data_IF_656903114357
#
_entry.id   IF_656903114357
#
_cell.length_a   1.000
_cell.length_b   1.000
_cell.length_c   1.000
_cell.angle_alpha   90.00
_cell.angle_beta   90.00
_cell.angle_gamma   90.00
#
_symmetry.space_group_name_H-M   'P 1'
#
loop_
_entity.id
_entity.type
_entity.pdbx_description
1 polymer ?
#
# COMPACT_ATOMS: atom_id res chain seq x y z
N UNK A 1 -20.78 -19.86 -12.55
CA UNK A 1 -21.72 -19.09 -11.67
C UNK A 1 -23.10 -18.69 -13.09
N UNK A 2 -23.77 -19.26 -12.31
CA UNK A 2 -25.62 -19.35 -12.81
C UNK A 2 -26.00 -18.11 -13.70
N UNK A 3 -26.00 -17.42 -14.87
CA UNK A 3 -26.32 -16.23 -15.27
C UNK A 3 -27.66 -15.70 -14.43
N UNK A 4 -28.48 -16.27 -14.57
CA UNK A 4 -29.89 -16.82 -14.14
C UNK A 4 -29.73 -15.92 -11.91
N UNK A 5 -29.43 -16.53 -11.90
CA UNK A 5 -29.05 -15.95 -9.84
C UNK A 5 -28.67 -14.86 -9.96
N UNK A 6 -27.12 -14.61 -11.07
CA UNK A 6 -26.53 -12.96 -10.86
C UNK A 6 -27.51 -12.11 -11.11
N UNK A 7 -28.44 -12.12 -12.38
CA UNK A 7 -29.54 -11.03 -12.65
C UNK A 7 -30.39 -10.95 -11.72
N UNK A 8 -30.76 -11.83 -10.89
CA UNK A 8 -32.06 -11.94 -10.29
C UNK A 8 -31.41 -10.67 -8.68
N UNK A 9 -30.33 -11.25 -8.20
CA UNK A 9 -29.75 -9.96 -7.43
C UNK A 9 -29.17 -8.78 -8.24
N UNK A 10 -29.17 -8.56 -8.97
CA UNK A 10 -29.04 -7.12 -9.96
C UNK A 10 -30.18 -6.62 -10.12
N UNK A 11 -31.29 -6.98 -10.52
CA UNK A 11 -32.45 -6.43 -10.61
C UNK A 11 -33.19 -6.21 -9.38
N UNK A 12 -32.85 -6.84 -7.93
CA UNK A 12 -33.06 -5.71 -6.48
C UNK A 12 -32.25 -4.42 -5.94
N UNK A 13 -31.05 -4.40 -7.05
CA UNK A 13 -30.37 -3.57 -6.21
C UNK A 13 -30.12 -1.65 -6.89
N UNK A 14 -29.92 -0.92 -6.36
CA UNK A 14 -30.47 0.65 -6.74
C UNK A 14 -29.12 1.45 -6.05
N UNK A 15 -29.07 2.62 -6.07
CA UNK A 15 -28.18 3.60 -5.82
C UNK A 15 -27.77 3.58 -4.16
N UNK A 16 -28.56 2.90 -3.39
CA UNK A 16 -28.04 2.67 -1.96
C UNK A 16 -27.24 1.70 -1.76
N UNK A 17 -26.70 1.16 -2.48
CA UNK A 17 -25.50 0.28 -2.19
C UNK A 17 -23.99 1.16 -2.25
N UNK A 18 -23.38 0.85 -0.84
CA UNK A 18 -22.67 2.25 -1.07
C UNK A 18 -21.21 1.48 -2.06
N UNK A 19 -20.51 2.30 -2.07
CA UNK A 19 -19.29 2.06 -3.12
C UNK A 19 -18.17 1.50 -1.86
N UNK A 20 -17.74 0.54 -2.49
CA UNK A 20 -16.90 -0.43 -2.00
C UNK A 20 -15.76 0.12 -1.50
N UNK A 21 -15.17 0.26 -0.07
CA UNK A 21 -13.87 0.94 0.33
C UNK A 21 -13.82 0.08 1.29
N UNK A 22 -12.21 0.19 1.56
CA UNK A 22 -11.30 -0.34 2.52
C UNK A 22 -11.35 0.48 4.01
N UNK A 23 -11.71 1.71 4.24
CA UNK A 23 -12.40 2.99 5.16
C UNK A 23 -12.42 1.65 6.69
N UNK A 24 -11.82 2.10 7.92
CA UNK A 24 -11.73 1.14 8.71
C UNK A 24 -10.85 -0.53 8.32
N UNK A 25 -10.55 -0.65 7.46
CA UNK A 25 -9.67 -2.11 7.10
C UNK A 25 -8.51 -1.87 8.02
N UNK A 26 -8.06 -2.97 8.97
CA UNK A 26 -6.62 -3.37 9.56
C UNK A 26 -6.54 -5.03 9.21
N UNK A 27 -5.60 -5.18 8.93
CA UNK A 27 -4.29 -6.33 8.49
C UNK A 27 -3.22 -6.04 7.93
N UNK A 28 -2.82 -7.37 8.06
CA UNK A 28 -1.33 -7.64 7.45
C UNK A 28 -1.47 -7.53 5.49
N UNK A 29 -0.68 -6.46 5.19
CA UNK A 29 -0.48 -6.28 4.12
C UNK A 29 1.10 -6.55 3.39
N UNK A 30 0.88 -7.47 2.28
CA UNK A 30 2.49 -7.58 1.20
C UNK A 30 2.37 -6.94 0.47
N UNK A 31 3.43 -5.89 0.76
CA UNK A 31 4.32 -5.00 -0.60
C UNK A 31 4.58 -5.40 -1.60
N UNK A 32 4.33 -5.50 -3.23
CA UNK A 32 5.01 -5.59 -4.00
C UNK A 32 5.79 -4.83 -4.92
N UNK A 33 5.42 -3.75 -4.93
CA UNK A 33 6.04 -2.42 -5.57
C UNK A 33 5.90 -1.39 -4.71
N UNK A 34 7.02 -0.32 -4.94
CA UNK A 34 6.88 0.87 -3.93
C UNK A 34 7.03 2.10 -5.29
N UNK A 35 6.04 3.35 -5.58
CA UNK A 35 6.31 4.04 -6.58
C UNK A 35 7.28 5.19 -6.33
N UNK A 36 6.87 5.25 -5.30
CA UNK A 36 7.90 6.74 -4.19
C UNK A 36 7.90 6.65 -3.26
N UNK A 37 7.78 7.91 -2.35
CA UNK A 37 7.70 7.81 -0.57
C UNK A 37 6.73 7.48 -0.31
N UNK A 38 5.61 7.64 -0.86
CA UNK A 38 4.25 7.75 -0.47
C UNK A 38 2.91 6.65 -1.39
N UNK A 39 3.94 6.50 -2.14
CA UNK A 39 2.51 5.28 -3.04
C UNK A 39 3.08 3.88 -3.14
N UNK A 40 2.80 3.23 -2.69
CA UNK A 40 2.46 1.24 -3.01
C UNK A 40 2.03 0.61 -3.48
N UNK A 41 2.15 -0.07 -3.78
CA UNK A 41 1.22 -1.79 -4.53
C UNK A 41 1.39 -2.63 -3.21
N UNK A 42 0.26 -2.79 -2.86
CA UNK A 42 0.09 -4.44 -2.04
C UNK A 42 -0.93 -5.33 -1.90
N UNK A 43 -0.66 -6.18 -1.55
CA UNK A 43 -1.87 -7.62 -1.84
C UNK A 43 -2.27 -7.70 0.29
N UNK A 44 -3.26 -7.63 0.02
CA UNK A 44 -4.12 -7.65 1.35
C UNK A 44 -4.96 -9.15 1.19
N UNK A 45 -5.68 -10.00 1.77
CA UNK A 45 -6.79 -10.69 2.07
C UNK A 45 -7.84 -10.74 2.71
N UNK A 46 -8.85 -10.46 1.13
CA UNK A 46 -9.97 -9.84 1.55
C UNK A 46 -11.22 -10.58 1.39
N UNK A 47 -12.16 -11.42 2.14
CA UNK A 47 -13.09 -12.07 1.81
C UNK A 47 -12.20 -13.62 1.49
N UNK A 48 -11.42 -13.91 2.47
CA UNK A 48 -10.34 -15.21 1.98
C UNK A 48 -9.46 -15.47 0.80
N UNK A 49 -9.92 -13.67 -0.01
CA UNK A 49 -8.81 -13.82 -1.39
C UNK A 49 -7.58 -12.91 -1.33
N UNK A 50 -6.65 -13.31 -1.96
CA UNK A 50 -5.30 -12.29 -2.47
C UNK A 50 -6.02 -11.03 -3.45
N UNK A 51 -6.13 -9.96 -3.23
CA UNK A 51 -6.84 -8.87 -3.49
C UNK A 51 -5.27 -7.90 -3.34
N UNK A 52 -5.08 -7.39 -4.67
CA UNK A 52 -3.81 -6.08 -5.03
C UNK A 52 -4.09 -4.59 -4.63
N UNK A 53 -3.72 -3.65 -3.94
CA UNK A 53 -4.51 -2.46 -3.74
C UNK A 53 -3.04 -1.51 -4.13
N UNK A 54 -3.32 -0.01 -4.67
CA UNK A 54 -2.49 0.80 -4.95
C UNK A 54 -3.00 1.73 -3.57
N UNK A 55 -2.09 1.61 -2.48
CA UNK A 55 -2.00 2.65 -1.58
C UNK A 55 -1.36 4.16 -1.39
N UNK A 56 -2.27 4.69 -0.72
CA UNK A 56 -1.09 6.05 -0.55
C UNK A 56 -1.00 6.36 1.65
N UNK A 57 0.35 6.55 1.66
CA UNK A 57 0.33 6.97 3.06
C UNK A 57 -0.71 8.33 3.46
N UNK A 58 -0.59 8.09 4.37
CA UNK A 58 -1.56 9.65 5.25
C UNK A 58 -0.19 10.18 5.83
N UNK A 59 -0.39 11.64 5.67
CA UNK A 59 0.25 12.43 6.83
C UNK A 59 1.38 13.47 6.42
N UNK A 60 2.00 12.89 4.86
CA UNK A 60 3.16 13.73 4.27
C UNK A 60 2.74 12.99 2.78
N UNK A 61 3.45 14.34 2.09
CA UNK A 61 3.84 13.82 0.34
C UNK A 61 4.90 13.95 0.37
N UNK A 62 5.15 12.61 -0.58
CA UNK A 62 6.76 12.86 -0.72
C UNK A 62 7.16 13.26 -2.34
N UNK A 63 8.70 13.47 -2.81
CA UNK A 63 8.71 14.01 -4.02
C UNK A 63 8.42 13.29 -4.83
N UNK A 64 8.21 13.57 -6.03
CA UNK A 64 7.28 12.66 -7.16
C UNK A 64 9.04 12.33 -8.08
N UNK A 65 8.25 11.13 -8.50
CA UNK A 65 9.17 10.08 -9.27
C UNK A 65 9.51 11.08 -10.43
N UNK A 66 9.02 11.72 -11.26
CA UNK A 66 7.98 12.21 -12.39
C UNK A 66 7.85 13.77 -12.33
N UNK A 67 8.56 14.56 -12.09
CA UNK A 67 8.01 15.84 -12.00
C UNK A 67 7.98 16.48 -13.23
N UNK A 68 7.33 18.05 -13.23
CA UNK A 68 6.80 18.04 -14.85
C UNK A 68 8.11 18.61 -15.28
N UNK A 69 8.42 18.39 -16.69
CA UNK A 69 9.72 18.61 -17.63
C UNK A 69 9.76 20.35 -17.77
N UNK A 70 9.34 21.25 -17.06
CA UNK A 70 9.54 22.43 -16.81
C UNK A 70 9.62 22.72 -15.45
N UNK A 71 10.21 21.87 -14.65
CA UNK A 71 10.39 22.28 -13.43
C UNK A 71 12.09 22.91 -13.28
N UNK A 72 12.66 23.79 -12.59
CA UNK A 72 13.43 23.93 -11.95
C UNK A 72 14.21 22.81 -11.16
N UNK A 73 15.52 22.72 -10.87
CA UNK A 73 16.31 21.90 -10.21
C UNK A 73 15.66 20.05 -10.17
N UNK A 74 14.92 19.83 -11.65
CA UNK A 74 14.28 18.23 -11.93
C UNK A 74 15.19 17.38 -11.19
N UNK A 75 16.37 17.86 -11.50
CA UNK A 75 17.37 16.69 -11.14
C UNK A 75 17.41 15.77 -9.57
N UNK A 76 17.56 16.95 -8.69
CA UNK A 76 17.69 17.40 -7.39
C UNK A 76 16.07 16.77 -7.28
N UNK A 77 14.87 16.97 -7.58
CA UNK A 77 13.84 16.51 -7.54
C UNK A 77 13.57 15.05 -7.36
N UNK A 78 14.32 14.58 -8.69
CA UNK A 78 14.28 13.05 -8.74
C UNK A 78 14.83 12.43 -8.12
N UNK A 79 15.94 13.00 -7.38
CA UNK A 79 16.74 12.24 -6.83
C UNK A 79 16.01 12.52 -5.18
N UNK A 80 15.99 13.41 -4.69
CA UNK A 80 15.36 13.32 -3.76
C UNK A 80 14.02 11.96 -3.23
N UNK A 81 13.36 12.52 -4.00
CA UNK A 81 12.05 11.20 -4.44
C UNK A 81 12.87 9.92 -4.40
N UNK A 82 14.51 9.83 -4.93
CA UNK A 82 14.55 7.91 -4.93
C UNK A 82 15.09 7.88 -3.64
N UNK A 83 15.33 8.87 -3.06
CA UNK A 83 16.21 8.93 -1.13
C UNK A 83 14.61 8.52 -0.64
N UNK A 84 13.34 9.58 -0.90
CA UNK A 84 11.89 8.92 0.36
C UNK A 84 11.79 7.67 0.09
N UNK A 85 11.78 7.29 -1.44
CA UNK A 85 10.97 5.75 -1.68
C UNK A 85 12.09 4.78 -0.99
N UNK A 86 13.57 4.77 -1.22
CA UNK A 86 14.50 3.72 -1.15
C UNK A 86 14.42 4.03 0.78
N UNK A 87 14.16 5.14 1.70
CA UNK A 87 14.00 4.71 2.86
C UNK A 87 12.55 4.12 3.66
N UNK A 88 11.56 4.73 2.61
CA UNK A 88 10.24 4.13 2.77
C UNK A 88 10.62 2.28 2.29
N UNK A 89 11.07 1.71 1.75
CA UNK A 89 11.33 0.46 1.45
C UNK A 89 12.24 -0.38 2.96
N UNK A 90 13.12 0.71 3.30
CA UNK A 90 13.63 0.45 4.58
C UNK A 90 12.67 -0.01 5.63
N UNK A 91 12.41 1.10 6.04
CA UNK A 91 11.31 1.29 6.93
C UNK A 91 10.10 -0.13 7.17
N UNK A 92 9.53 -0.08 5.74
CA UNK A 92 8.80 -1.58 5.39
C UNK A 92 9.48 -2.59 5.71
N UNK A 93 10.84 -3.12 5.44
CA UNK A 93 11.76 -4.14 5.50
C UNK A 93 11.38 -4.41 3.62
N UNK A 94 10.99 -3.99 2.80
CA UNK A 94 10.77 -4.47 1.53
C UNK A 94 12.14 -4.36 0.26
N UNK A 95 12.52 -5.55 0.54
CA UNK A 95 13.47 -5.24 -0.78
C UNK A 95 13.23 -5.91 -1.92
N UNK A 96 13.30 -5.02 -3.25
CA UNK A 96 12.42 -5.66 -4.36
C UNK A 96 13.68 -6.38 -5.29
N UNK A 97 14.73 -6.51 -4.86
CA UNK A 97 16.08 -7.31 -5.44
C UNK A 97 16.15 -8.75 -4.68
N UNK A 98 15.20 -9.06 -3.77
CA UNK A 98 15.07 -10.02 -2.84
C UNK A 98 14.59 -11.60 -3.50
N UNK A 99 15.31 -12.56 -3.42
CA UNK A 99 15.15 -13.66 -4.26
C UNK A 99 13.40 -14.23 -4.24
N UNK A 100 12.89 -14.44 -5.02
CA UNK A 100 12.32 -15.25 -5.11
C UNK A 100 12.09 -16.50 -4.18
N UNK A 101 12.08 -16.28 -2.93
CA UNK A 101 11.90 -18.07 -2.08
C UNK A 101 10.73 -18.74 -1.87
N UNK A 102 11.28 -20.18 -2.67
CA UNK A 102 10.19 -20.80 -2.48
C UNK A 102 9.63 -21.05 -1.02
N UNK A 103 8.29 -21.33 -1.27
CA UNK A 103 7.59 -21.58 0.46
C UNK A 103 8.33 -22.81 0.80
N UNK A 104 8.86 -23.09 1.59
CA UNK A 104 9.18 -24.03 2.30
C UNK A 104 8.21 -24.54 3.73
N UNK A 105 6.93 -25.17 4.06
CA UNK A 105 6.24 -25.32 4.44
C UNK A 105 6.37 -26.03 6.02
N UNK A 106 7.78 -26.11 6.30
CA UNK A 106 8.45 -26.93 7.51
C UNK A 106 9.23 -25.76 8.46
N UNK A 107 9.11 -24.64 7.63
CA UNK A 107 9.45 -23.45 8.14
C UNK A 107 9.09 -22.15 8.56
N UNK A 108 8.26 -22.01 9.92
CA UNK A 108 7.33 -20.77 10.15
C UNK A 108 8.42 -19.46 10.47
N UNK A 109 9.54 -19.72 10.46
CA UNK A 109 10.38 -18.42 10.81
C UNK A 109 10.83 -17.61 9.94
N UNK A 110 10.16 -17.79 8.56
CA UNK A 110 10.84 -16.68 7.30
C UNK A 110 10.35 -15.19 7.70
N UNK A 111 11.21 -14.11 7.84
CA UNK A 111 11.02 -13.00 7.87
C UNK A 111 10.46 -12.50 6.21
N UNK A 112 9.50 -12.21 6.28
CA UNK A 112 8.53 -12.12 4.82
C UNK A 112 8.85 -10.82 4.07
N UNK A 113 9.55 -10.91 3.15
CA UNK A 113 9.84 -9.46 2.75
C UNK A 113 8.71 -8.12 2.49
N UNK A 114 9.00 -7.19 2.80
CA UNK A 114 7.94 -6.22 2.71
C UNK A 114 7.06 -6.56 3.77
N UNK A 115 6.19 -7.49 4.45
CA UNK A 115 5.35 -7.95 5.11
C UNK A 115 4.65 -6.63 6.33
N UNK A 116 4.27 -5.76 6.22
CA UNK A 116 3.55 -5.03 7.04
C UNK A 116 2.13 -4.60 7.70
N UNK A 117 1.78 -3.84 8.64
CA UNK A 117 0.63 -3.87 9.19
C UNK A 117 -0.09 -2.35 8.73
N UNK A 118 -1.32 -2.46 8.32
CA UNK A 118 -1.78 -1.38 7.41
C UNK A 118 -2.95 -0.92 8.18
N UNK A 119 -3.27 0.35 8.28
CA UNK A 119 -4.49 0.74 9.04
C UNK A 119 -5.35 1.84 7.94
N UNK A 120 -6.32 1.48 7.34
CA UNK A 120 -6.54 2.43 5.93
C UNK A 120 -7.95 3.20 6.53
N UNK A 121 -8.09 4.31 6.61
CA UNK A 121 -8.73 5.52 5.77
C UNK A 121 -9.71 5.85 4.88
N UNK A 122 -10.18 6.95 4.90
CA UNK A 122 -10.84 7.57 3.57
C UNK A 122 -10.22 7.03 2.09
N UNK A 123 -10.47 7.12 1.23
CA UNK A 123 -9.87 7.34 -0.01
C UNK A 123 -9.57 8.62 -0.18
N UNK A 124 -8.43 8.43 -1.25
CA UNK A 124 -8.09 9.81 -1.77
C UNK A 124 -9.13 10.22 -2.68
N UNK A 125 -8.80 11.16 -3.35
CA UNK A 125 -9.22 12.09 -4.96
C UNK A 125 -9.59 11.00 -5.95
N UNK A 126 -8.56 9.92 -5.80
CA UNK A 126 -7.94 9.15 -7.22
C UNK A 126 -8.45 7.49 -6.69
N UNK A 127 -9.35 7.76 -5.33
CA UNK A 127 -9.79 6.38 -5.35
C UNK A 127 -8.51 5.21 -4.52
N UNK A 128 -7.76 5.88 -4.48
CA UNK A 128 -6.66 5.06 -3.56
C UNK A 128 -6.47 5.56 -2.43
N UNK A 129 -6.68 4.12 -1.15
CA UNK A 129 -6.68 4.13 0.33
C UNK A 129 -6.01 4.61 1.00
N UNK A 130 -6.07 5.55 1.89
CA UNK A 130 -4.90 6.62 2.61
C UNK A 130 -4.77 5.37 3.97
N UNK A 131 -3.23 5.03 4.35
CA UNK A 131 -3.14 4.32 5.01
C UNK A 131 -2.13 4.81 5.77
N UNK A 132 -1.96 4.09 6.67
CA UNK A 132 -0.99 4.31 8.26
C UNK A 132 -0.52 2.84 8.36
N UNK A 133 0.56 2.81 7.71
CA UNK A 133 1.57 1.80 8.15
C UNK A 133 2.39 1.46 9.02
N UNK A 134 2.24 0.00 9.25
CA UNK A 134 3.68 -0.34 10.51
C UNK A 134 4.29 -1.67 10.36
N UNK A 135 5.39 -1.04 10.79
CA UNK A 135 6.22 -2.34 10.04
C UNK A 135 5.95 -3.84 10.65
N UNK A 136 5.49 -3.90 11.87
CA UNK A 136 4.71 -4.77 12.84
C UNK A 136 3.37 -4.72 13.47
N UNK A 137 2.08 -5.43 13.43
CA UNK A 137 1.53 -5.14 14.93
C UNK A 137 1.47 -4.99 15.96
N UNK A 138 1.20 -3.74 16.08
CA UNK A 138 1.17 -3.45 17.37
C UNK A 138 2.44 -2.14 17.84
N UNK A 139 3.61 -2.14 16.77
CA UNK A 139 4.50 -1.18 16.87
C UNK A 139 3.82 0.24 17.56
N UNK A 140 4.61 1.34 18.18
CA UNK A 140 4.11 2.63 18.94
C UNK A 140 4.10 3.63 17.70
N UNK A 141 4.76 3.38 16.73
CA UNK A 141 5.44 4.42 15.82
C UNK A 141 5.14 4.03 14.55
N UNK A 142 4.27 4.49 13.55
CA UNK A 142 4.34 3.74 12.24
C UNK A 142 5.30 4.61 11.26
N UNK A 143 5.78 3.87 10.43
CA UNK A 143 6.43 4.36 9.11
C UNK A 143 6.59 5.50 8.50
N UNK A 144 5.18 6.23 8.70
CA UNK A 144 4.61 7.33 8.19
C UNK A 144 5.21 8.54 9.03
N UNK A 145 5.12 8.31 10.37
CA UNK A 145 6.04 9.41 11.74
C UNK A 145 7.38 9.18 11.55
N UNK A 146 7.83 8.03 11.10
CA UNK A 146 9.29 8.16 10.89
C UNK A 146 9.63 8.60 9.89
N UNK A 147 8.98 8.61 8.54
CA UNK A 147 9.06 9.33 7.47
C UNK A 147 9.26 10.79 7.37
N UNK A 148 8.16 11.51 8.27
CA UNK A 148 8.15 12.57 8.48
C UNK A 148 9.05 13.29 9.58
N UNK A 149 9.51 12.31 10.76
CA UNK A 149 10.57 12.85 11.19
C UNK A 149 12.21 13.18 10.43
N UNK A 150 12.35 12.16 9.29
CA UNK A 150 13.69 11.73 8.31
C UNK A 150 13.70 13.10 7.32
N UNK A 151 12.31 13.82 7.14
CA UNK A 151 12.53 15.10 6.59
C UNK A 151 12.14 15.14 4.83
#
# INVERSE_FOLDING_TARGET
MNCCFTKRILSGVDDSIPVFSLNNYEGYAKITSVYDGDTFKAVIILHGRPLKFNFRTIGYDSAEMKPSLGMRARADHIHLARLARDMFKEECGFDDRAPFRLWNPFMCRYKVNGLVWIECGKNDKYGRPLVTVYRRKGDKQSVNQKMIESG
#
